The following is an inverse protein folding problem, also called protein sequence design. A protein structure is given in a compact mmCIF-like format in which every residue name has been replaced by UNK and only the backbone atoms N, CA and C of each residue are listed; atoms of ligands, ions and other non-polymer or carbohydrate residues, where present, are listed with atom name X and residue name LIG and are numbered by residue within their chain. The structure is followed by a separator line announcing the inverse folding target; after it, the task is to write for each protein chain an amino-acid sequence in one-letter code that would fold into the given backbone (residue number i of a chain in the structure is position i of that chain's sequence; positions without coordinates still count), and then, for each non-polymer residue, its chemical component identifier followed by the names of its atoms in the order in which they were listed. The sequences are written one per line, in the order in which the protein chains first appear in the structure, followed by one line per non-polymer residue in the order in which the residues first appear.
data_IF_388190834713
#
_entry.id   IF_388190834713
#
_cell.length_a   1.000
_cell.length_b   1.000
_cell.length_c   1.000
_cell.angle_alpha   90.00
_cell.angle_beta   90.00
_cell.angle_gamma   90.00
#
_symmetry.space_group_name_H-M   'P 1'
#
loop_
_entity.id
_entity.type
_entity.pdbx_description
1 polymer ?
#
# COMPACT_ATOMS: atom_id res chain seq x y z
N UNK A 1 11.33 -17.48 4.82
CA UNK A 1 9.97 -16.04 4.80
C UNK A 1 9.11 -17.04 3.82
N UNK A 2 7.76 -16.95 3.93
CA UNK A 2 7.13 -17.16 2.84
C UNK A 2 7.17 -16.57 1.77
N UNK A 3 6.52 -16.46 0.58
CA UNK A 3 6.22 -15.89 -0.37
C UNK A 3 5.30 -14.68 -0.45
N UNK A 4 4.29 -14.94 0.34
CA UNK A 4 3.29 -13.76 0.55
C UNK A 4 4.01 -12.71 1.54
N UNK A 5 4.80 -13.69 2.48
CA UNK A 5 5.22 -12.18 3.45
C UNK A 5 6.09 -11.72 2.84
N UNK A 6 7.05 -11.84 2.04
CA UNK A 6 8.01 -11.02 1.21
C UNK A 6 7.02 -10.11 0.28
N UNK A 7 5.97 -10.36 0.49
CA UNK A 7 5.20 -9.58 -0.84
C UNK A 7 4.17 -8.83 -0.19
N UNK A 8 3.94 -9.25 0.96
CA UNK A 8 3.06 -8.23 2.09
C UNK A 8 3.99 -6.98 2.86
N UNK A 9 5.17 -7.67 2.94
CA UNK A 9 6.64 -6.84 3.29
C UNK A 9 6.70 -5.66 2.69
N UNK A 10 6.95 -5.78 0.86
CA UNK A 10 6.82 -4.98 -0.02
C UNK A 10 5.93 -4.03 -0.53
N UNK A 11 4.68 -4.02 -0.24
CA UNK A 11 3.16 -3.55 0.24
C UNK A 11 3.11 -2.62 0.99
N UNK A 12 4.01 -2.92 1.95
CA UNK A 12 3.63 -2.13 3.27
C UNK A 12 5.04 -1.09 2.97
N UNK A 13 6.06 -1.36 2.54
CA UNK A 13 7.17 -0.64 2.31
C UNK A 13 6.46 0.90 1.21
N UNK A 14 5.84 0.01 -0.12
CA UNK A 14 5.19 1.09 -1.10
C UNK A 14 4.40 1.72 -0.59
N UNK A 15 3.15 1.25 0.54
CA UNK A 15 2.32 1.59 1.04
C UNK A 15 3.38 3.09 1.98
N UNK A 16 4.31 2.95 2.63
CA UNK A 16 4.69 4.10 3.32
C UNK A 16 5.19 4.95 2.50
N UNK A 17 5.87 4.85 1.19
CA UNK A 17 6.49 5.61 0.35
C UNK A 17 5.02 6.68 -0.33
N UNK A 18 3.91 5.82 -0.47
CA UNK A 18 2.82 6.55 -1.40
C UNK A 18 2.42 7.51 0.04
N UNK A 19 2.61 7.08 1.37
CA UNK A 19 1.86 8.16 2.57
C UNK A 19 2.92 9.52 2.29
N UNK A 20 4.60 8.65 2.28
CA UNK A 20 5.42 10.27 2.30
C UNK A 20 4.31 11.13 1.09
N UNK A 21 4.71 10.41 0.01
CA UNK A 21 4.32 11.56 -1.51
C UNK A 21 3.01 12.35 -1.00
N UNK A 22 1.92 11.44 -0.65
CA UNK A 22 0.61 12.37 -0.33
C UNK A 22 0.96 13.25 0.97
N UNK A 23 1.63 13.54 1.40
CA UNK A 23 2.56 13.96 2.18
C UNK A 23 2.73 15.60 2.14
N UNK A 24 3.68 15.40 0.90
CA UNK A 24 4.69 16.07 -0.01
C UNK A 24 3.95 17.02 -1.11
N UNK A 25 2.40 16.51 -1.41
CA UNK A 25 2.29 16.81 -2.77
C UNK A 25 1.34 18.19 -2.13
N UNK A 26 1.53 19.19 -3.53
CA UNK A 26 1.06 19.66 -2.86
C UNK A 26 -0.25 20.42 -3.79
N UNK A 27 -0.88 19.63 -4.82
CA UNK A 27 -1.86 19.65 -5.68
C UNK A 27 -3.08 18.60 -5.12
N UNK A 28 -4.28 19.31 -5.36
CA UNK A 28 -5.04 18.27 -5.00
C UNK A 28 -5.34 16.65 -5.98
N UNK A 29 -5.14 17.53 -7.15
CA UNK A 29 -5.37 15.85 -7.95
C UNK A 29 -4.10 14.94 -7.54
N UNK A 30 -2.78 15.59 -7.18
CA UNK A 30 -1.85 14.15 -7.44
C UNK A 30 -1.88 13.68 -5.49
N UNK A 31 -2.88 14.68 -4.50
CA UNK A 31 -3.23 13.77 -3.29
C UNK A 31 -4.39 12.68 -3.23
N UNK A 32 -5.30 13.37 -4.56
CA UNK A 32 -6.13 12.14 -4.86
C UNK A 32 -5.50 10.73 -5.53
N UNK A 33 -4.86 11.16 -6.65
CA UNK A 33 -4.02 9.56 -6.70
C UNK A 33 -3.41 8.92 -5.87
N UNK A 34 -2.50 9.70 -5.05
CA UNK A 34 -1.87 8.87 -3.86
C UNK A 34 -2.94 8.19 -3.03
N UNK A 35 -3.90 8.97 -2.78
CA UNK A 35 -5.33 8.32 -1.58
C UNK A 35 -5.64 7.17 -2.02
N UNK A 36 -5.73 6.98 -3.79
CA UNK A 36 -6.42 5.92 -4.41
C UNK A 36 -5.37 4.61 -4.52
N UNK A 37 -4.04 5.08 -4.45
CA UNK A 37 -3.02 3.97 -4.55
C UNK A 37 -2.82 3.82 -3.01
N UNK A 38 -2.90 4.54 -2.13
CA UNK A 38 -2.82 3.23 -0.95
C UNK A 38 -4.10 2.56 -0.43
N UNK A 39 -4.96 3.29 -0.95
CA UNK A 39 -6.02 2.76 -0.65
C UNK A 39 -5.90 0.95 -1.23
N UNK A 40 -5.65 0.92 -2.39
CA UNK A 40 -5.43 -0.40 -3.48
C UNK A 40 -4.70 -1.33 -2.68
N UNK A 41 -2.87 -0.29 -2.69
CA UNK A 41 -2.39 -1.08 -1.33
C UNK A 41 -2.63 -2.04 -0.54
N UNK A 42 -3.73 -1.13 0.25
CA UNK A 42 -3.97 -1.79 1.80
C UNK A 42 -5.03 -2.96 1.67
N UNK A 43 -6.08 -2.73 0.56
CA UNK A 43 -6.98 -4.26 0.10
C UNK A 43 -5.94 -5.34 -0.70
N UNK A 44 -4.79 -4.94 -1.11
CA UNK A 44 -4.16 -6.13 -1.37
C UNK A 44 -3.42 -6.55 -0.11
N UNK A 45 -2.90 -6.25 0.81
CA UNK A 45 -2.01 -6.40 1.52
C UNK A 45 -3.54 -7.11 2.85
N UNK A 46 -4.35 -6.53 2.65
CA UNK A 46 -5.85 -7.52 3.75
C UNK A 46 -6.28 -8.59 3.21
N UNK A 47 -5.93 -8.83 1.68
CA UNK A 47 -6.10 -10.46 0.35
C UNK A 47 -4.98 -11.08 0.84
N UNK A 48 -3.89 -10.72 0.99
CA UNK A 48 -2.80 -11.41 1.28
C UNK A 48 -2.80 -11.87 2.59
N UNK A 49 -3.42 -11.32 3.60
CA UNK A 49 -3.02 -11.50 5.14
C UNK A 49 -4.30 -12.89 5.17
N UNK A 50 -5.37 -12.34 4.28
CA UNK A 50 -6.71 -13.63 4.88
C UNK A 50 -5.68 -14.85 4.06
N UNK A 51 -5.17 -14.98 2.97
CA UNK A 51 -4.85 -16.00 2.36
C UNK A 51 -3.65 -16.34 3.18
N UNK A 52 -2.99 -15.89 4.13
CA UNK A 52 -2.16 -16.35 5.33
C UNK A 52 -2.93 -17.51 6.49
N UNK A 53 -3.98 -16.73 6.38
CA UNK A 53 -4.42 -17.25 7.42
C UNK A 53 -5.46 -18.57 7.49
N UNK A 54 -5.75 -18.96 6.37
CA UNK A 54 -5.80 -20.25 5.64
C UNK A 54 -5.16 -21.20 5.75
#
# INVERSE_FOLDING_TARGET
MSDIDNEIEKLKMRRVEMTHKLNMAEFVDEKEEYEREIESIQRQIDVLERLKMK
#
